data_IF_334183945505
#
_entry.id   IF_334183945505
#
_cell.length_a   1.000
_cell.length_b   1.000
_cell.length_c   1.000
_cell.angle_alpha   90.00
_cell.angle_beta   90.00
_cell.angle_gamma   90.00
#
_symmetry.space_group_name_H-M   'P 1'
#
loop_
_entity.id
_entity.type
_entity.pdbx_description
1 polymer ?
#
# COMPACT_ATOMS: atom_id res chain seq x y z
N UNK A 1 19.48 5.34 17.63
CA UNK A 1 19.71 4.46 16.44
C UNK A 1 18.45 3.96 16.05
N UNK A 2 17.78 3.19 15.22
CA UNK A 2 16.63 2.95 14.76
C UNK A 2 16.80 1.13 15.39
N UNK A 3 15.58 1.19 15.55
CA UNK A 3 15.37 -0.16 16.05
C UNK A 3 15.19 -1.41 15.10
N UNK A 4 14.54 -1.06 13.99
CA UNK A 4 14.36 -1.22 12.87
C UNK A 4 14.61 -1.00 11.62
N UNK A 5 15.09 -1.26 10.23
CA UNK A 5 15.28 -0.87 9.08
C UNK A 5 14.45 -1.79 8.30
N UNK A 6 13.59 -1.62 7.04
CA UNK A 6 12.73 -1.75 6.42
C UNK A 6 13.16 -1.60 4.84
N UNK A 7 13.91 -2.13 4.32
CA UNK A 7 14.22 -2.05 3.00
C UNK A 7 13.82 -2.22 1.74
N UNK A 8 14.11 -1.44 0.76
CA UNK A 8 12.89 -1.95 -0.08
C UNK A 8 12.46 -0.48 -1.03
N UNK A 9 11.14 -1.21 -1.99
CA UNK A 9 10.75 -0.26 -2.81
C UNK A 9 9.18 0.43 -2.00
N UNK A 10 9.07 1.38 -1.83
CA UNK A 10 7.67 2.27 -2.15
C UNK A 10 6.78 2.58 -3.09
N UNK A 11 5.38 2.17 -2.91
CA UNK A 11 4.96 2.37 -4.03
C UNK A 11 3.54 2.90 -4.22
N UNK A 12 2.95 2.93 -5.07
CA UNK A 12 1.86 3.42 -4.83
C UNK A 12 0.35 2.80 -5.73
N UNK A 13 -0.35 2.11 -4.45
CA UNK A 13 -1.46 1.21 -4.59
C UNK A 13 -2.31 2.18 -5.22
N UNK A 14 -3.14 1.40 -6.80
CA UNK A 14 -4.14 1.50 -7.05
C UNK A 14 -5.79 0.72 -6.60
N UNK A 15 -6.28 1.07 -5.78
CA UNK A 15 -7.18 0.40 -4.84
C UNK A 15 -8.84 0.59 -5.68
N UNK A 16 -9.18 -0.74 -6.43
CA UNK A 16 -10.58 -0.35 -6.78
C UNK A 16 -11.84 -0.23 -5.78
N UNK A 17 -12.79 1.24 -6.12
CA UNK A 17 -13.48 1.94 -5.18
C UNK A 17 -15.01 0.92 -5.55
N UNK A 18 -14.72 -0.34 -6.61
CA UNK A 18 -16.01 -1.10 -7.32
C UNK A 18 -15.47 -2.64 -7.20
N UNK A 19 -16.07 -3.46 -5.76
CA UNK A 19 -15.79 -4.54 -5.45
C UNK A 19 -16.86 -5.91 -6.86
N UNK A 20 -16.20 -6.65 -6.84
CA UNK A 20 -16.31 -7.41 -7.91
C UNK A 20 -16.39 -7.29 -9.67
N UNK A 21 -15.70 -6.05 -9.75
CA UNK A 21 -15.72 -5.88 -10.89
C UNK A 21 -14.37 -5.87 -11.32
N UNK A 22 -14.24 -6.42 -12.91
CA UNK A 22 -13.00 -6.51 -13.55
C UNK A 22 -12.09 -5.14 -14.02
N UNK A 23 -10.69 -4.80 -13.49
CA UNK A 23 -10.11 -4.06 -13.78
C UNK A 23 -10.18 -2.87 -14.83
N UNK A 24 -11.02 -3.29 -16.36
CA UNK A 24 -11.38 -2.80 -17.27
C UNK A 24 -12.61 -1.76 -17.19
N UNK A 25 -13.20 -2.32 -15.97
CA UNK A 25 -15.08 -1.59 -16.02
C UNK A 25 -14.64 -0.56 -14.70
N UNK A 26 -13.98 -0.43 -13.90
CA UNK A 26 -13.73 0.13 -13.25
C UNK A 26 -13.48 1.57 -13.59
N UNK A 27 -14.11 2.64 -12.79
CA UNK A 27 -13.89 3.88 -12.42
C UNK A 27 -13.16 4.51 -12.16
N UNK A 28 -13.47 4.46 -10.72
CA UNK A 28 -13.12 4.69 -9.97
C UNK A 28 -11.99 4.11 -9.08
N UNK A 29 -10.68 4.52 -8.64
CA UNK A 29 -9.46 4.06 -7.75
C UNK A 29 -9.30 5.35 -6.50
N UNK A 30 -8.64 4.88 -5.99
CA UNK A 30 -7.99 5.14 -4.95
C UNK A 30 -6.76 5.19 -4.74
N UNK A 31 -5.83 6.03 -4.69
CA UNK A 31 -4.40 5.88 -4.41
C UNK A 31 -4.15 5.91 -2.93
N UNK A 32 -3.75 4.72 -2.50
CA UNK A 32 -2.36 5.03 -1.54
C UNK A 32 -1.05 4.05 -1.34
N UNK A 33 -0.46 5.18 -0.40
CA UNK A 33 0.95 4.43 -0.25
C UNK A 33 0.75 2.75 -0.20
N UNK A 34 1.73 2.20 -0.51
CA UNK A 34 1.64 0.60 -0.70
C UNK A 34 3.47 0.25 -0.80
N UNK A 35 3.62 -0.92 -0.97
CA UNK A 35 4.85 -2.18 -1.18
C UNK A 35 5.19 -2.43 0.14
N UNK A 36 5.84 -3.76 0.54
CA UNK A 36 5.93 -4.64 1.22
C UNK A 36 6.44 -4.16 2.48
N UNK A 37 7.38 -3.48 2.28
CA UNK A 37 8.74 -2.70 3.22
C UNK A 37 7.88 -1.80 3.75
N UNK A 38 7.59 -0.71 2.78
CA UNK A 38 6.73 0.08 3.30
C UNK A 38 5.65 0.22 4.60
N UNK A 39 5.01 -0.98 4.58
CA UNK A 39 3.54 -1.41 5.13
C UNK A 39 4.38 -2.05 6.76
N UNK A 40 5.46 -2.86 6.34
CA UNK A 40 6.19 -3.27 7.57
C UNK A 40 6.44 -2.36 8.22
N UNK A 41 6.73 -1.61 7.74
CA UNK A 41 7.46 -0.14 8.73
C UNK A 41 7.01 0.40 9.45
N UNK A 42 5.57 0.61 8.73
CA UNK A 42 5.05 2.04 8.84
C UNK A 42 3.58 0.85 10.42
N UNK A 43 3.61 0.11 10.03
CA UNK A 43 2.81 -0.86 11.19
C UNK A 43 3.56 -1.75 12.24
N UNK A 44 4.94 -1.23 12.46
CA UNK A 44 5.88 -1.32 13.55
C UNK A 44 5.43 -0.04 14.17
N UNK A 45 5.43 1.26 13.56
CA UNK A 45 5.21 2.56 14.62
C UNK A 45 3.37 2.41 15.60
N UNK A 46 2.98 1.22 15.51
CA UNK A 46 1.89 0.86 16.34
C UNK A 46 1.77 0.03 17.04
N UNK A 47 3.23 -0.90 17.76
CA UNK A 47 3.61 -1.51 18.66
C UNK A 47 4.83 -0.73 19.53
#
# INVERSE_FOLDING_TARGET
MSKVICPGELLIDFISLENGKSLVEVEKFQKKAGGAPANVATALVKL
#
